data_IF_381426539204
#
_entry.id   IF_381426539204
#
_cell.length_a   1.000
_cell.length_b   1.000
_cell.length_c   1.000
_cell.angle_alpha   90.00
_cell.angle_beta   90.00
_cell.angle_gamma   90.00
#
_symmetry.space_group_name_H-M   'P 1'
#
loop_
_entity.id
_entity.type
_entity.pdbx_description
1 polymer ?
#
# COMPACT_ATOMS: atom_id res chain seq x y z
N UNK A 1 -21.42 11.59 8.12
CA UNK A 1 -20.70 12.61 7.64
C UNK A 1 -19.41 12.28 6.76
N UNK A 2 -18.58 11.39 7.52
CA UNK A 2 -17.28 11.05 6.56
C UNK A 2 -17.41 10.11 5.19
N UNK A 3 -18.41 8.95 5.54
CA UNK A 3 -19.19 8.51 4.41
C UNK A 3 -19.29 8.96 3.35
N UNK A 4 -20.37 9.97 4.01
CA UNK A 4 -21.35 10.77 2.89
C UNK A 4 -20.19 11.95 1.75
N UNK A 5 -19.05 12.46 2.69
CA UNK A 5 -18.04 13.54 1.62
C UNK A 5 -17.68 12.34 0.69
N UNK A 6 -16.80 11.49 2.03
CA UNK A 6 -15.76 10.62 0.54
C UNK A 6 -16.56 10.26 -1.05
N UNK A 7 -17.74 10.05 -0.72
CA UNK A 7 -18.98 9.28 -2.09
C UNK A 7 -19.64 11.21 -2.46
N UNK A 8 -19.19 11.63 -2.15
CA UNK A 8 -19.65 13.00 -2.65
C UNK A 8 -18.92 13.72 -3.67
N UNK A 9 -19.21 14.20 -5.09
CA UNK A 9 -18.31 15.16 -5.71
C UNK A 9 -17.96 16.27 -5.31
N UNK A 10 -17.25 16.30 -3.68
CA UNK A 10 -16.42 17.40 -3.10
C UNK A 10 -15.11 17.63 -3.45
N UNK A 11 -14.34 18.85 -3.13
CA UNK A 11 -13.11 19.02 -3.34
C UNK A 11 -12.58 18.01 -2.69
N UNK A 12 -11.52 17.56 -3.56
CA UNK A 12 -9.99 16.48 -3.51
C UNK A 12 -9.50 16.86 -2.04
N UNK A 13 -9.49 18.09 -1.23
CA UNK A 13 -8.54 18.35 0.20
C UNK A 13 -9.63 18.09 0.97
N UNK A 14 -10.79 17.85 0.79
CA UNK A 14 -11.47 17.52 1.89
C UNK A 14 -11.45 16.20 2.10
N UNK A 15 -11.69 15.16 0.66
CA UNK A 15 -11.45 13.93 0.86
C UNK A 15 -10.10 13.30 1.51
N UNK A 16 -9.12 13.88 1.33
CA UNK A 16 -7.71 13.98 1.71
C UNK A 16 -7.72 14.61 3.42
N UNK A 17 -8.14 14.98 3.61
CA UNK A 17 -8.16 14.97 5.34
C UNK A 17 -9.48 14.28 5.57
N UNK A 18 -10.41 13.58 5.10
CA UNK A 18 -11.45 12.88 5.99
C UNK A 18 -10.57 11.21 5.95
N UNK A 19 -10.11 10.64 5.06
CA UNK A 19 -9.09 9.96 5.16
C UNK A 19 -8.46 10.18 6.16
N UNK A 20 -7.59 10.88 6.61
CA UNK A 20 -6.58 10.72 7.84
C UNK A 20 -7.28 10.78 8.97
N UNK A 21 -8.43 11.67 9.09
CA UNK A 21 -9.63 11.92 10.36
C UNK A 21 -10.31 10.58 10.16
N UNK A 22 -10.26 9.45 9.54
CA UNK A 22 -10.77 8.50 9.50
C UNK A 22 -9.84 7.42 9.49
N UNK A 23 -8.60 7.44 9.64
CA UNK A 23 -7.15 6.85 9.82
C UNK A 23 -7.31 7.02 11.86
N UNK A 24 -7.42 8.04 11.99
CA UNK A 24 -7.32 9.11 13.64
C UNK A 24 -8.50 8.11 14.63
N UNK A 25 -9.13 8.24 13.96
CA UNK A 25 -10.74 7.52 14.36
C UNK A 25 -10.98 6.53 14.56
N UNK A 26 -10.56 5.63 13.71
CA UNK A 26 -10.50 4.41 13.46
C UNK A 26 -9.26 3.52 14.40
N UNK A 27 -8.30 4.27 14.34
CA UNK A 27 -7.18 3.77 15.72
C UNK A 27 -7.80 3.67 16.90
N UNK A 28 -8.10 5.05 17.19
CA UNK A 28 -8.21 5.32 18.81
C UNK A 28 -9.87 4.75 19.04
N UNK A 29 -10.47 4.04 17.99
CA UNK A 29 -12.12 3.61 18.07
C UNK A 29 -11.96 1.89 18.03
N UNK A 30 -10.71 1.38 18.13
CA UNK A 30 -10.58 0.26 16.94
C UNK A 30 -12.17 -0.92 17.21
N UNK A 31 -12.59 -1.08 18.33
CA UNK A 31 -13.16 -2.23 18.89
C UNK A 31 -14.95 -1.72 18.29
N UNK A 32 -14.89 -0.07 18.47
CA UNK A 32 -16.50 0.62 17.79
C UNK A 32 -16.72 0.59 16.46
N UNK A 33 -15.51 0.43 15.71
CA UNK A 33 -15.35 0.47 14.08
C UNK A 33 -15.76 -0.71 13.60
N UNK A 34 -15.04 -1.66 14.48
CA UNK A 34 -14.74 -2.92 14.20
C UNK A 34 -16.27 -3.60 13.42
N UNK A 35 -17.43 -3.35 13.97
CA UNK A 35 -19.05 -3.44 13.02
C UNK A 35 -19.18 -3.05 12.16
N UNK A 36 -17.95 -1.78 11.79
CA UNK A 36 -18.34 -1.36 10.10
C UNK A 36 -17.04 -1.37 9.47
N UNK A 37 -16.77 -2.36 9.36
CA UNK A 37 -15.12 -2.64 8.74
C UNK A 37 -15.40 -2.84 7.25
N UNK A 38 -16.45 -3.74 7.20
CA UNK A 38 -16.52 -4.39 5.20
C UNK A 38 -17.01 -2.33 4.76
N UNK A 39 -17.62 -1.50 5.47
CA UNK A 39 -17.99 -0.43 4.90
C UNK A 39 -16.73 0.64 4.76
N UNK A 40 -16.15 0.37 5.51
CA UNK A 40 -14.87 1.71 5.54
C UNK A 40 -13.42 0.58 4.34
N UNK A 41 -13.67 -0.39 4.52
CA UNK A 41 -12.98 -1.43 3.52
C UNK A 41 -13.62 -0.78 1.77
N UNK A 42 -14.99 -0.60 1.67
CA UNK A 42 -15.29 -0.38 -0.06
C UNK A 42 -14.88 0.52 -0.05
N UNK A 43 -15.05 2.24 1.03
CA UNK A 43 -14.76 3.02 1.10
C UNK A 43 -13.19 3.45 0.44
N UNK A 44 -12.24 2.74 1.19
CA UNK A 44 -10.93 2.40 0.63
C UNK A 44 -10.54 1.84 -0.44
N UNK A 45 -11.17 1.23 -0.89
CA UNK A 45 -11.47 0.52 -2.43
C UNK A 45 -11.59 1.56 -3.56
N UNK A 46 -12.93 2.52 -3.14
CA UNK A 46 -13.08 3.13 -4.14
C UNK A 46 -12.17 4.61 -3.86
N UNK A 47 -11.81 4.43 -2.95
CA UNK A 47 -10.47 6.33 -2.96
C UNK A 47 -9.46 5.62 -3.38
N UNK A 48 -9.18 4.34 -3.55
CA UNK A 48 -7.75 3.87 -4.25
C UNK A 48 -8.09 3.95 -5.77
N UNK A 49 -9.62 4.30 -6.42
CA UNK A 49 -9.91 4.29 -7.65
C UNK A 49 -10.55 5.51 -8.07
N UNK A 50 -9.85 6.58 -7.37
CA UNK A 50 -10.02 7.86 -7.15
C UNK A 50 -8.82 8.20 -8.76
N UNK A 51 -9.79 8.95 -9.79
CA UNK A 51 -9.02 10.26 -10.59
C UNK A 51 -7.70 11.05 -10.16
N UNK A 52 -7.79 11.91 -8.63
CA UNK A 52 -6.82 12.38 -7.94
C UNK A 52 -5.50 11.50 -7.62
N UNK A 53 -4.69 11.77 -8.13
CA UNK A 53 -3.76 11.10 -7.37
C UNK A 53 -3.01 10.95 -5.96
N UNK A 54 -3.51 12.66 -5.23
CA UNK A 54 -2.95 12.57 -4.21
C UNK A 54 -4.33 12.13 -3.04
N UNK A 55 -5.63 11.94 -3.46
CA UNK A 55 -6.51 11.08 -2.54
C UNK A 55 -6.06 9.56 -2.71
N UNK A 56 -5.51 8.93 -3.99
CA UNK A 56 -5.37 7.44 -4.11
C UNK A 56 -4.17 7.11 -2.56
N UNK A 57 -3.21 8.00 -2.84
CA UNK A 57 -2.00 8.13 -2.03
C UNK A 57 -2.31 8.17 -0.65
N UNK A 58 -3.28 8.92 -0.49
CA UNK A 58 -3.61 9.38 1.21
C UNK A 58 -4.39 7.72 1.83
N UNK A 59 -5.15 7.35 0.84
CA UNK A 59 -5.68 6.27 0.67
C UNK A 59 -4.75 4.98 1.10
N UNK A 60 -3.86 4.73 0.54
CA UNK A 60 -2.82 3.78 0.44
C UNK A 60 -2.24 3.83 1.79
N UNK A 61 -1.97 5.34 2.73
CA UNK A 61 -1.16 5.42 3.75
C UNK A 61 -2.20 5.18 4.77
N UNK A 62 -3.51 5.26 4.79
CA UNK A 62 -4.57 5.07 5.71
C UNK A 62 -4.81 3.19 5.55
N UNK A 63 -5.13 2.72 4.64
CA UNK A 63 -5.21 1.11 4.26
C UNK A 63 -4.02 0.64 5.04
N UNK A 64 -2.18 0.83 5.16
CA UNK A 64 -0.99 0.81 5.45
C UNK A 64 -1.39 0.95 6.96
N UNK A 65 -1.58 1.73 7.92
CA UNK A 65 -1.96 2.51 8.96
C UNK A 65 -3.26 1.31 9.79
N UNK A 66 -3.97 1.11 8.58
CA UNK A 66 -5.16 0.14 9.40
C UNK A 66 -4.78 -1.43 9.24
N UNK A 67 -3.91 -2.04 8.55
CA UNK A 67 -2.94 -3.44 8.39
C UNK A 67 -2.13 -3.18 9.36
N UNK A 68 -1.49 -2.33 9.57
CA UNK A 68 -0.59 -2.11 10.87
C UNK A 68 -1.32 -2.29 12.68
N UNK A 69 -2.68 -1.71 12.30
CA UNK A 69 -2.95 -1.28 13.74
C UNK A 69 -4.18 -2.60 14.31
N UNK A 70 -3.57 -3.80 12.86
CA UNK A 70 -4.49 -5.00 12.68
C UNK A 70 -6.12 -4.96 12.62
N UNK A 71 -6.61 -3.69 12.31
CA UNK A 71 -7.75 -3.62 12.21
C UNK A 71 -8.12 -4.05 10.50
N UNK A 72 -7.53 -4.15 9.63
CA UNK A 72 -8.00 -5.18 8.46
C UNK A 72 -6.90 -6.32 8.71
N UNK A 73 -6.90 -7.55 8.50
CA UNK A 73 -6.05 -8.56 8.18
C UNK A 73 -5.79 -8.83 6.92
N UNK A 74 -4.43 -9.03 6.76
CA UNK A 74 -4.15 -9.26 4.96
C UNK A 74 -4.02 -11.02 4.86
N UNK A 75 -5.53 -11.51 3.88
CA UNK A 75 -5.65 -12.50 3.91
C UNK A 75 -5.39 -12.92 1.90
N UNK A 76 -5.11 -13.94 1.74
CA UNK A 76 -4.56 -14.44 0.44
C UNK A 76 -5.52 -14.00 -0.65
N UNK A 77 -6.94 -13.79 -0.97
CA UNK A 77 -8.15 -13.55 -1.24
C UNK A 77 -8.01 -11.71 -1.47
N UNK A 78 -7.42 -11.25 -0.83
CA UNK A 78 -7.03 -9.56 -0.32
C UNK A 78 -5.93 -9.24 -1.68
N UNK A 79 -4.95 -10.38 -1.07
CA UNK A 79 -3.74 -10.24 -2.23
C UNK A 79 -3.79 -10.22 -3.35
N UNK A 80 -4.50 -11.70 -3.90
CA UNK A 80 -4.79 -11.32 -4.98
C UNK A 80 -5.49 -10.65 -5.71
N UNK A 81 -6.60 -10.19 -5.30
CA UNK A 81 -7.92 -8.96 -5.67
C UNK A 81 -6.85 -7.74 -5.82
N UNK A 82 -5.86 -7.19 -4.88
CA UNK A 82 -4.81 -6.16 -5.10
C UNK A 82 -4.00 -6.60 -6.85
N UNK A 83 -3.29 -7.95 -6.77
CA UNK A 83 -2.89 -8.01 -7.27
C UNK A 83 -3.51 -8.28 -9.13
N UNK A 84 -4.81 -8.64 -9.18
CA UNK A 84 -5.76 -8.52 -9.98
C UNK A 84 -5.79 -7.23 -10.48
N UNK A 85 -6.23 -6.46 -9.67
CA UNK A 85 -6.16 -4.44 -10.16
C UNK A 85 -4.96 -4.33 -10.21
N UNK A 86 -3.93 -4.56 -9.99
CA UNK A 86 -2.32 -3.79 -10.46
C UNK A 86 -2.41 -4.25 -11.89
N UNK A 87 -2.48 -5.29 -12.30
CA UNK A 87 -2.68 -6.20 -13.59
C UNK A 87 -4.01 -5.22 -14.54
N UNK A 88 -4.42 -4.92 -14.16
CA UNK A 88 -5.46 -3.85 -14.63
C UNK A 88 -5.22 -3.07 -15.78
N UNK A 89 -5.95 -2.85 -17.08
CA UNK A 89 -5.48 -2.12 -18.41
C UNK A 89 -5.98 -0.94 -17.80
N UNK A 90 -6.50 -0.28 -16.98
CA UNK A 90 -7.01 0.79 -16.67
C UNK A 90 -5.74 2.02 -16.05
N UNK A 91 -5.05 2.58 -16.36
CA UNK A 91 -3.76 3.37 -15.14
C UNK A 91 -4.59 3.93 -13.83
N UNK A 92 -5.68 4.32 -13.69
CA UNK A 92 -5.98 4.45 -12.58
C UNK A 92 -6.52 3.47 -11.39
N UNK A 93 -6.61 2.72 -11.78
CA UNK A 93 -6.97 1.42 -10.89
C UNK A 93 -5.97 0.27 -10.98
N UNK A 94 -5.02 0.51 -12.29
CA UNK A 94 -3.50 0.26 -12.00
C UNK A 94 -2.52 0.16 -10.77
N UNK A 95 -2.80 1.76 -11.16
CA UNK A 95 -1.84 2.54 -10.04
C UNK A 95 -2.34 2.57 -8.21
N UNK A 96 -3.81 1.97 -8.57
CA UNK A 96 -4.08 2.10 -6.99
C UNK A 96 -4.29 0.57 -6.53
N UNK A 97 -4.07 -0.41 -7.25
CA UNK A 97 -3.67 -1.91 -6.80
C UNK A 97 -1.93 -2.06 -6.42
N UNK A 98 -1.26 -1.09 -7.53
CA UNK A 98 0.30 -1.23 -6.59
C UNK A 98 0.08 -0.57 -5.34
N UNK A 99 -0.32 0.64 -5.43
CA UNK A 99 -0.65 1.44 -4.17
C UNK A 99 -0.84 0.76 -2.75
N UNK A 100 -2.11 -0.83 -3.40
CA UNK A 100 -2.89 -0.96 -2.22
C UNK A 100 -1.05 -2.60 -1.95
N UNK A 101 -1.07 -3.10 -3.17
CA UNK A 101 0.14 -4.07 -2.65
C UNK A 101 1.70 -3.11 -1.58
N UNK A 102 1.61 -1.59 -1.90
CA UNK A 102 2.85 -1.05 -1.44
C UNK A 102 2.04 -0.49 0.04
N UNK A 103 0.89 -0.14 0.19
CA UNK A 103 0.39 -0.41 1.67
C UNK A 103 0.38 -1.64 2.52
N UNK A 104 0.55 -2.58 1.77
CA UNK A 104 1.26 -4.31 2.61
C UNK A 104 2.14 -3.96 3.07
N UNK A 105 3.33 -3.76 2.29
CA UNK A 105 4.56 -4.08 2.46
C UNK A 105 5.26 -2.84 3.36
N UNK A 106 4.42 -1.38 3.57
CA UNK A 106 4.54 -0.54 4.47
C UNK A 106 3.90 -0.90 6.12
N UNK A 107 3.01 -1.64 5.48
CA UNK A 107 2.38 -1.56 7.46
C UNK A 107 2.96 -3.23 8.29
N UNK A 108 3.95 -3.54 7.52
CA UNK A 108 5.18 -4.28 8.56
C UNK A 108 6.25 -3.80 8.32
N UNK A 109 6.77 -2.62 9.13
CA UNK A 109 8.09 -2.29 9.60
C UNK A 109 8.88 -2.89 10.16
N UNK A 110 10.06 -3.68 10.17
CA UNK A 110 10.84 -4.12 11.33
C UNK A 110 10.60 -5.41 11.07
N UNK A 111 9.32 -6.08 10.00
CA UNK A 111 9.10 -7.53 10.33
C UNK A 111 9.01 -7.94 8.90
N UNK A 112 9.26 -9.29 8.51
CA UNK A 112 8.83 -9.96 7.44
C UNK A 112 7.79 -11.19 7.27
N UNK A 113 6.93 -10.95 7.52
CA UNK A 113 5.53 -11.81 7.50
C UNK A 113 5.95 -12.78 6.33
N UNK A 114 5.24 -14.23 6.06
CA UNK A 114 5.80 -15.16 5.16
C UNK A 114 5.24 -14.57 3.75
N UNK A 115 3.92 -14.00 3.93
CA UNK A 115 3.56 -13.32 2.38
C UNK A 115 3.97 -12.33 1.78
N UNK A 116 4.88 -11.60 2.98
CA UNK A 116 5.73 -10.14 2.68
C UNK A 116 6.67 -10.19 1.18
N UNK A 117 7.74 -11.13 1.47
CA UNK A 117 8.48 -11.50 0.12
C UNK A 117 7.73 -11.72 -1.09
N UNK A 118 6.47 -12.43 -1.64
CA UNK A 118 6.15 -12.76 -2.80
C UNK A 118 4.96 -11.03 -3.18
N UNK A 119 4.79 -10.48 -1.77
CA UNK A 119 4.60 -9.25 -2.30
C UNK A 119 5.11 -8.07 -2.71
N UNK A 120 6.64 -8.55 -1.93
CA UNK A 120 7.42 -7.09 -2.59
C UNK A 120 7.88 -7.88 -4.18
N UNK A 121 7.95 -9.42 -4.31
CA UNK A 121 8.30 -9.35 -5.54
C UNK A 121 7.28 -9.17 -6.65
N UNK A 122 6.06 -9.44 -6.36
CA UNK A 122 4.51 -8.60 -7.14
C UNK A 122 4.97 -7.18 -7.32
N UNK A 123 5.24 -6.31 -6.75
CA UNK A 123 5.54 -5.03 -6.48
C UNK A 123 7.19 -4.45 -7.19
N UNK A 124 7.87 -5.33 -7.36
CA UNK A 124 9.24 -5.16 -8.15
C UNK A 124 8.88 -5.32 -9.68
N UNK A 125 7.96 -6.18 -10.03
CA UNK A 125 7.77 -6.79 -11.50
C UNK A 125 7.69 -4.27 -12.07
N UNK A 126 6.59 -4.00 -11.37
CA UNK A 126 6.37 -2.13 -11.57
C UNK A 126 7.49 -1.51 -11.39
N UNK A 127 8.77 -1.79 -11.25
CA UNK A 127 9.82 -0.51 -11.16
C UNK A 127 9.94 -0.21 -11.78
N UNK A 128 10.04 -0.40 -13.67
CA UNK A 128 10.22 0.05 -14.25
C UNK A 128 8.84 0.74 -15.54
N UNK A 129 7.83 0.76 -14.78
CA UNK A 129 6.97 1.38 -15.49
C UNK A 129 6.84 3.11 -15.39
N UNK A 130 5.72 3.27 -16.71
CA UNK A 130 6.15 4.94 -16.44
C UNK A 130 5.27 5.90 -14.91
N UNK A 131 5.69 6.87 -14.41
CA UNK A 131 4.69 7.40 -13.68
C UNK A 131 3.40 7.62 -13.79
N UNK A 132 2.81 7.70 -12.73
CA UNK A 132 3.00 7.82 -11.43
C UNK A 132 3.53 6.34 -10.72
N UNK A 133 3.32 5.31 -11.28
CA UNK A 133 3.61 3.42 -10.63
C UNK A 133 5.14 3.50 -10.25
N UNK A 134 5.69 4.10 -11.14
CA UNK A 134 7.37 3.74 -10.95
C UNK A 134 7.95 4.50 -9.52
N UNK A 135 7.89 5.46 -9.42
CA UNK A 135 7.71 6.61 -8.24
C UNK A 135 7.25 5.78 -6.79
N UNK A 136 6.37 5.44 -7.33
CA UNK A 136 5.07 4.94 -5.75
C UNK A 136 5.95 3.40 -5.35
N UNK A 137 6.55 2.74 -6.43
CA UNK A 137 7.62 1.08 -6.40
C UNK A 137 8.70 1.69 -5.59
N UNK A 138 9.07 2.83 -5.84
CA UNK A 138 10.91 3.09 -5.81
C UNK A 138 10.66 3.44 -4.09
N UNK A 139 9.66 4.50 -3.95
CA UNK A 139 9.40 5.17 -2.55
C UNK A 139 9.42 3.91 -1.63
N UNK A 140 8.11 2.99 -1.60
CA UNK A 140 8.01 1.60 -1.00
C UNK A 140 9.08 0.90 -1.00
N UNK A 141 10.32 0.47 -1.93
CA UNK A 141 11.20 -0.09 -1.93
C UNK A 141 12.45 0.80 -1.19
N UNK A 142 12.51 1.83 -1.11
CA UNK A 142 13.57 2.56 -0.38
C UNK A 142 12.55 2.71 1.55
N UNK A 143 11.65 2.92 1.43
CA UNK A 143 11.40 2.57 2.75
C UNK A 143 10.88 1.61 3.35
N UNK A 144 10.72 0.47 2.13
CA UNK A 144 11.42 -1.34 3.29
C UNK A 144 12.54 -1.18 3.60
N UNK A 145 13.52 -0.68 2.52
CA UNK A 145 15.22 -1.12 2.54
C UNK A 145 15.37 -0.12 3.91
N UNK A 146 14.82 1.16 3.98
CA UNK A 146 15.12 1.87 5.41
C UNK A 146 14.75 1.10 6.68
N UNK A 147 13.73 0.63 6.71
CA UNK A 147 13.07 0.38 8.11
C UNK A 147 13.28 -1.49 8.16
N UNK A 148 14.27 -2.17 7.38
CA UNK A 148 14.60 -3.66 7.91
C UNK A 148 16.07 -3.58 7.63
N UNK A 149 16.95 -2.17 7.01
CA UNK A 149 18.59 -2.13 7.43
C UNK A 149 18.95 -3.06 8.77
N UNK A 150 18.65 -2.16 9.59
CA UNK A 150 19.31 -2.62 11.32
C UNK A 150 19.26 -4.26 11.62
N UNK A 151 18.16 -4.69 11.10
CA UNK A 151 18.04 -6.16 11.64
C UNK A 151 18.22 -6.97 10.03
N UNK A 152 19.04 -6.73 9.08
CA UNK A 152 18.33 -7.42 7.41
C UNK A 152 19.28 -9.03 7.53
N UNK A 153 20.18 -9.49 8.17
CA UNK A 153 20.46 -10.55 8.24
C UNK A 153 19.75 -11.45 8.83
N UNK A 154 18.46 -11.24 9.90
CA UNK A 154 17.76 -11.95 10.33
C UNK A 154 16.08 -11.74 9.13
N UNK A 155 15.67 -10.75 8.65
CA UNK A 155 15.16 -10.50 7.63
C UNK A 155 14.90 -11.62 6.37
N UNK A 156 16.35 -11.55 5.66
CA UNK A 156 16.99 -12.39 4.46
C UNK A 156 16.93 -13.26 4.42
N UNK A 157 16.75 -14.09 5.50
CA UNK A 157 16.25 -15.84 5.60
C UNK A 157 15.03 -15.79 5.42
N UNK A 158 13.96 -14.91 5.30
CA UNK A 158 12.40 -15.17 4.70
C UNK A 158 12.89 -14.97 3.30
N UNK A 159 13.46 -14.43 2.63
CA UNK A 159 13.80 -14.94 0.79
C UNK A 159 14.55 -16.12 0.48
N UNK A 160 13.99 -15.94 -0.81
CA UNK A 160 14.93 -17.10 -1.54
C UNK A 160 15.80 -16.45 -1.83
N UNK A 161 16.75 -17.01 -2.61
CA UNK A 161 18.09 -16.30 -3.59
C UNK A 161 17.82 -15.44 -4.65
N UNK A 162 16.57 -16.03 -5.47
CA UNK A 162 16.44 -15.57 -6.60
C UNK A 162 15.70 -13.93 -6.34
N UNK A 163 14.86 -13.80 -5.25
CA UNK A 163 14.15 -12.71 -4.59
C UNK A 163 15.46 -11.82 -3.85
N UNK A 164 16.25 -12.15 -3.49
CA UNK A 164 17.09 -11.32 -2.93
C UNK A 164 18.32 -11.11 -4.00
N UNK A 165 18.38 -11.64 -5.43
CA UNK A 165 19.00 -11.32 -6.38
C UNK A 165 17.93 -9.97 -7.05
N UNK A 166 17.13 -10.27 -6.86
CA UNK A 166 16.03 -8.59 -7.39
C UNK A 166 16.12 -7.70 -6.81
N UNK A 167 16.36 -8.15 -5.46
CA UNK A 167 16.14 -6.72 -4.55
C UNK A 167 17.32 -6.46 -4.85
N UNK A 168 18.91 -6.76 -4.88
CA UNK A 168 19.78 -6.45 -4.60
C UNK A 168 19.72 -5.29 -5.81
N UNK A 169 19.63 -6.04 -6.80
CA UNK A 169 19.57 -5.09 -8.38
C UNK A 169 18.48 -4.06 -7.96
N UNK A 170 17.65 -4.25 -7.89
CA UNK A 170 16.64 -2.94 -7.25
C UNK A 170 17.19 -1.57 -6.55
N UNK A 171 17.73 -2.02 -5.30
CA UNK A 171 18.67 -1.11 -4.29
C UNK A 171 19.92 -0.39 -4.59
N UNK A 172 20.15 -1.28 -5.86
CA UNK A 172 21.71 -0.71 -5.75
C UNK A 172 21.41 0.88 -7.66
N UNK A 173 20.42 0.91 -7.48
CA UNK A 173 20.10 1.82 -8.37
C UNK A 173 20.05 3.31 -7.78
N UNK A 174 21.06 3.94 -8.27
CA UNK A 174 20.60 5.42 -7.69
C UNK A 174 20.01 6.60 -7.91
N UNK A 175 18.69 7.20 -7.38
CA UNK A 175 17.83 7.90 -7.47
C UNK A 175 18.27 9.00 -8.70
N UNK A 176 19.50 8.95 -8.90
CA UNK A 176 19.78 10.02 -9.64
C UNK A 176 20.08 9.85 -11.07
N UNK A 177 20.01 9.06 -11.89
CA UNK A 177 19.04 8.54 -13.23
C UNK A 177 18.32 9.15 -13.81
N UNK A 178 17.51 10.47 -13.79
CA UNK A 178 16.39 10.58 -14.05
C UNK A 178 16.63 10.26 -16.06
#
# INVERSE_FOLDING_TARGET
>A
MILQILQSPCWWKSKVTMLWLMKVLVFSNLYVFATVREEIGQLLMGSLSECQLEIRQTAADTLSGLIQSSFFTVTPELLDAFNDRANSTDPIVRHGGVLSLSAIVLASPYSVPSYLPDVLMRLCRFASEKQPIRDTVKRTLSEFKRTHQDSWREHESQFNEDQLCVLRDLFVSPNYYV
#
